data_IF_020355439943
#
_entry.id   IF_020355439943
#
_cell.length_a   1.000
_cell.length_b   1.000
_cell.length_c   1.000
_cell.angle_alpha   90.00
_cell.angle_beta   90.00
_cell.angle_gamma   90.00
#
_symmetry.space_group_name_H-M   'P 1'
#
loop_
_entity.id
_entity.type
_entity.pdbx_description
1 polymer ?
#
# COMPACT_ATOMS: atom_id res chain seq x y z
N UNK A 1 -14.83 4.74 -9.88
CA UNK A 1 -14.14 4.85 -9.11
C UNK A 1 -14.11 4.61 -7.76
N UNK A 2 -13.44 3.54 -7.61
CA UNK A 2 -13.36 2.47 -6.67
C UNK A 2 -13.18 2.50 -5.14
N UNK A 3 -13.92 3.60 -4.35
CA UNK A 3 -13.63 3.74 -3.22
C UNK A 3 -14.47 2.78 -2.17
N UNK A 4 -15.36 1.66 -2.94
CA UNK A 4 -16.11 1.02 -1.75
C UNK A 4 -16.05 -0.92 -2.77
N UNK A 5 -14.44 -0.76 -2.59
CA UNK A 5 -14.25 -2.38 -2.84
C UNK A 5 -13.23 -2.90 -1.82
N UNK A 6 -13.98 -3.28 -0.92
CA UNK A 6 -13.33 -3.75 0.42
C UNK A 6 -11.71 -4.57 0.45
N UNK A 7 -11.18 -2.69 0.69
CA UNK A 7 -9.95 -2.94 0.70
C UNK A 7 -9.27 -3.77 2.18
N UNK A 8 -8.79 -5.18 1.69
CA UNK A 8 -8.41 -5.80 3.52
C UNK A 8 -6.82 -5.22 3.90
N UNK A 9 -7.29 -3.67 4.38
CA UNK A 9 -6.49 -2.59 5.05
C UNK A 9 -5.32 -3.60 5.61
N UNK A 10 -3.74 -3.64 5.41
CA UNK A 10 -3.54 -3.98 6.46
C UNK A 10 -2.67 -3.13 7.51
N UNK A 11 -2.28 -3.60 8.21
CA UNK A 11 -2.23 -2.42 9.85
C UNK A 11 -0.71 -1.81 9.19
N UNK A 12 0.12 -0.63 9.65
CA UNK A 12 1.07 -0.28 9.59
C UNK A 12 1.96 -0.56 10.03
N UNK A 13 1.98 -1.64 11.32
CA UNK A 13 3.06 -2.79 11.34
C UNK A 13 3.33 -4.00 10.52
N UNK A 14 2.10 -4.35 10.02
CA UNK A 14 2.25 -5.66 9.39
C UNK A 14 3.11 -5.15 7.74
N UNK A 15 2.57 -4.10 7.70
CA UNK A 15 3.46 -3.21 6.05
C UNK A 15 5.26 -2.88 6.72
N UNK A 16 5.44 -2.29 7.88
CA UNK A 16 6.79 -2.02 8.41
C UNK A 16 7.34 -3.78 8.41
N UNK A 17 6.64 -4.84 9.20
CA UNK A 17 7.46 -6.06 9.11
C UNK A 17 7.73 -6.87 7.69
N UNK A 18 6.76 -6.61 7.18
CA UNK A 18 7.05 -6.96 5.58
C UNK A 18 8.19 -6.40 4.95
N UNK A 19 8.23 -4.81 4.87
CA UNK A 19 9.10 -4.27 4.34
C UNK A 19 10.58 -4.27 4.67
N UNK A 20 10.92 -4.93 5.92
CA UNK A 20 11.77 -4.83 6.43
C UNK A 20 12.50 -6.85 5.62
N UNK A 21 11.68 -7.61 5.81
CA UNK A 21 11.78 -8.92 5.62
C UNK A 21 11.89 -9.28 3.92
N UNK A 22 11.40 -8.64 2.95
CA UNK A 22 11.25 -8.37 1.55
C UNK A 22 12.05 -7.72 0.87
N UNK A 23 11.94 -6.17 1.39
CA UNK A 23 12.46 -5.03 0.80
C UNK A 23 11.59 -4.13 0.12
N UNK A 24 10.65 -4.72 0.02
CA UNK A 24 9.64 -3.92 -1.20
C UNK A 24 7.91 -4.23 -0.30
N UNK A 25 7.40 -3.14 -1.15
CA UNK A 25 6.06 -3.20 -0.53
C UNK A 25 4.84 -4.60 -0.74
N UNK A 26 4.20 -4.96 -0.06
CA UNK A 26 3.06 -6.25 0.06
C UNK A 26 2.71 -6.17 -1.14
N UNK A 27 2.27 -7.00 -2.33
CA UNK A 27 1.71 -6.80 -3.58
C UNK A 27 2.31 -6.43 -4.43
N UNK A 28 3.49 -5.59 -4.12
CA UNK A 28 4.80 -5.46 -5.83
C UNK A 28 5.49 -6.21 -5.25
N UNK A 29 6.08 -6.23 -6.78
CA UNK A 29 7.37 -7.29 -7.12
C UNK A 29 8.79 -6.59 -6.33
N UNK A 30 9.68 -7.09 -6.30
CA UNK A 30 10.82 -6.96 -5.99
C UNK A 30 11.21 -6.69 -7.57
N UNK A 31 12.64 -5.54 -7.44
CA UNK A 31 12.94 -5.10 -8.60
C UNK A 31 14.25 -6.28 -9.37
N UNK A 32 14.43 -7.59 -8.52
CA UNK A 32 14.67 -8.29 -9.53
C UNK A 32 13.51 -9.23 -9.53
N UNK A 33 12.48 -9.79 -9.58
CA UNK A 33 11.62 -10.10 -10.06
C UNK A 33 11.19 -9.18 -11.13
N UNK A 34 10.87 -8.13 -11.28
CA UNK A 34 10.72 -7.25 -12.29
C UNK A 34 11.42 -7.39 -13.69
N UNK A 35 12.82 -7.24 -13.02
CA UNK A 35 13.88 -7.69 -14.53
C UNK A 35 13.92 -9.11 -14.82
N UNK A 36 13.53 -10.20 -14.02
CA UNK A 36 13.32 -11.72 -14.51
C UNK A 36 12.14 -12.50 -15.05
N UNK A 37 11.07 -11.51 -14.49
CA UNK A 37 9.65 -11.85 -15.58
C UNK A 37 9.32 -10.65 -16.24
N UNK A 38 9.44 -9.42 -16.03
CA UNK A 38 9.40 -8.56 -17.10
C UNK A 38 8.30 -7.50 -16.26
N UNK A 39 8.38 -6.58 -17.10
CA UNK A 39 7.13 -5.28 -15.98
C UNK A 39 5.72 -5.21 -17.02
N UNK A 40 4.82 -5.63 -16.48
CA UNK A 40 3.27 -5.45 -17.02
C UNK A 40 2.65 -4.02 -16.69
N UNK A 41 3.08 -2.80 -17.64
CA UNK A 41 2.40 -1.39 -17.60
C UNK A 41 0.92 -1.22 -16.85
N UNK A 42 0.44 -2.29 -17.55
CA UNK A 42 -1.10 -2.16 -17.17
C UNK A 42 -1.46 -2.81 -15.74
N UNK A 43 -0.44 -3.41 -15.46
CA UNK A 43 -0.61 -4.45 -13.80
C UNK A 43 -0.12 -3.59 -12.62
N UNK A 44 1.17 -2.75 -13.27
CA UNK A 44 1.70 -2.04 -12.68
C UNK A 44 1.31 -1.18 -12.13
N UNK A 45 0.64 -0.03 -12.90
CA UNK A 45 -0.68 1.17 -13.15
C UNK A 45 -1.70 0.26 -11.93
N UNK A 46 -2.20 -0.40 -12.35
CA UNK A 46 -3.30 -0.68 -11.49
C UNK A 46 -3.32 -1.16 -9.73
N UNK A 47 -2.20 -2.05 -9.49
CA UNK A 47 -0.86 -1.52 -8.32
C UNK A 47 -0.46 -0.58 -7.43
N UNK A 48 -0.40 0.37 -8.37
CA UNK A 48 0.02 1.79 -8.13
C UNK A 48 -1.57 2.49 -7.50
N UNK A 49 -2.25 2.50 -8.41
CA UNK A 49 -3.47 3.00 -7.85
C UNK A 49 -4.29 2.21 -6.62
N UNK A 50 -3.90 1.14 -6.25
CA UNK A 50 -4.26 0.29 -5.18
C UNK A 50 -3.44 0.71 -3.89
N UNK A 51 -2.34 1.48 -4.39
CA UNK A 51 -1.11 1.71 -3.20
C UNK A 51 -1.57 3.30 -3.04
N UNK A 52 -2.27 4.08 -3.58
CA UNK A 52 -2.60 5.58 -3.60
C UNK A 52 -3.84 5.37 -2.33
N UNK A 53 -5.05 4.43 -3.22
CA UNK A 53 -5.97 4.41 -2.22
C UNK A 53 -5.72 4.14 -0.89
N UNK A 54 -4.83 3.03 -0.30
CA UNK A 54 -4.26 2.08 1.00
C UNK A 54 -3.84 3.52 1.58
N UNK A 55 -2.56 4.46 0.99
CA UNK A 55 -2.04 5.55 1.81
C UNK A 55 -2.98 6.57 1.77
N UNK A 56 -4.38 6.56 1.11
CA UNK A 56 -5.61 7.89 1.34
C UNK A 56 -6.14 7.43 2.47
N UNK A 57 -6.38 5.92 2.61
CA UNK A 57 -6.62 5.72 3.88
C UNK A 57 -5.93 5.60 4.88
N UNK A 58 -4.95 5.46 5.05
CA UNK A 58 -3.55 5.74 6.49
C UNK A 58 -3.78 7.09 6.56
N UNK A 59 -3.74 8.11 5.62
CA UNK A 59 -3.87 9.44 6.09
C UNK A 59 -4.86 9.90 6.48
N UNK A 60 -6.23 9.61 6.27
CA UNK A 60 -7.38 9.76 7.30
C UNK A 60 -7.52 9.15 8.18
N UNK A 61 -7.05 7.90 8.81
CA UNK A 61 -6.71 7.53 10.18
C UNK A 61 -5.95 8.14 10.56
N UNK A 62 -4.62 8.43 10.23
CA UNK A 62 -3.50 9.48 10.98
C UNK A 62 -4.46 10.52 11.65
N UNK A 63 -5.00 11.44 10.47
CA UNK A 63 -5.42 12.26 10.74
C UNK A 63 -6.42 12.72 11.93
N UNK A 64 -7.46 11.21 11.77
CA UNK A 64 -8.69 11.52 13.04
C UNK A 64 -8.11 11.07 13.85
N UNK A 65 -6.77 10.11 14.40
CA UNK A 65 -5.81 10.27 15.83
C UNK A 65 -5.45 11.28 16.53
N UNK A 66 -4.73 12.25 15.09
CA UNK A 66 -4.35 13.75 15.48
C UNK A 66 -5.42 14.36 16.10
N UNK A 67 -6.57 14.73 15.37
CA UNK A 67 -7.52 15.17 16.21
C UNK A 67 -7.97 14.89 17.22
N UNK A 68 -7.78 13.41 17.25
CA UNK A 68 -8.48 13.01 18.61
C UNK A 68 -7.26 13.24 20.46
N UNK A 69 -5.90 13.63 19.52
CA UNK A 69 -5.06 14.22 21.07
C UNK A 69 -4.45 14.97 20.78
N UNK A 70 -5.36 15.71 19.84
CA UNK A 70 -5.30 17.68 20.30
C UNK A 70 -6.33 17.98 20.56
N UNK A 71 -7.31 17.10 21.43
CA UNK A 71 -8.70 17.27 22.32
C UNK A 71 -8.36 17.48 23.59
#
# INVERSE_FOLDING_TARGET
>A
MCLKKTINLRSLEEVQAHIKEKRHLPGIPSAKEMEEEGINLKEMNLKLLEKVEELTLYVIELKTEIKKLKK
#
